data_IF_306091465268
#
_entry.id   IF_306091465268
#
_cell.length_a   1.000
_cell.length_b   1.000
_cell.length_c   1.000
_cell.angle_alpha   90.00
_cell.angle_beta   90.00
_cell.angle_gamma   90.00
#
_symmetry.space_group_name_H-M   'P 1'
#
loop_
_entity.id
_entity.type
_entity.pdbx_description
1 polymer ?
#
# COMPACT_ATOMS: atom_id res chain seq x y z
N UNK A 1 10.45 -5.98 5.42
CA UNK A 1 11.00 -5.87 4.15
C UNK A 1 9.40 -6.35 3.30
N UNK A 2 9.33 -5.67 1.80
CA UNK A 2 8.77 -5.74 0.96
C UNK A 2 9.02 -7.47 0.07
N UNK A 3 10.19 -7.62 -0.29
CA UNK A 3 10.10 -8.87 -0.54
C UNK A 3 9.66 -9.90 -0.03
N UNK A 4 9.83 -9.91 1.21
CA UNK A 4 9.56 -10.98 2.67
C UNK A 4 8.20 -10.80 2.68
N UNK A 5 7.34 -9.58 2.62
CA UNK A 5 5.90 -9.69 2.39
C UNK A 5 5.08 -10.44 1.30
N UNK A 6 5.64 -10.50 0.06
CA UNK A 6 5.31 -11.18 -0.83
C UNK A 6 5.61 -12.81 -0.74
N UNK A 7 6.72 -12.83 -0.26
CA UNK A 7 7.20 -14.49 -0.06
C UNK A 7 6.74 -15.00 0.91
N UNK A 8 5.94 -14.20 1.94
CA UNK A 8 4.94 -14.74 2.98
C UNK A 8 3.65 -15.40 2.41
N UNK A 9 2.70 -14.30 1.76
CA UNK A 9 1.50 -14.57 0.77
C UNK A 9 1.41 -15.33 -0.34
N UNK A 10 1.87 -15.69 -1.07
CA UNK A 10 2.29 -16.30 -2.26
C UNK A 10 2.70 -18.08 -1.93
N UNK A 11 2.04 -18.83 -2.40
CA UNK A 11 1.97 -20.54 -2.39
C UNK A 11 3.80 -20.72 -2.55
N UNK A 12 3.78 -21.40 -2.25
CA UNK A 12 5.63 -21.77 -2.13
C UNK A 12 7.04 -20.47 -2.01
N UNK A 13 6.27 -19.49 -1.80
CA UNK A 13 6.94 -18.36 -2.19
C UNK A 13 7.32 -17.83 -3.30
N UNK A 14 6.75 -18.21 -4.25
CA UNK A 14 6.92 -17.88 -5.79
C UNK A 14 6.01 -17.00 -5.96
N UNK A 15 6.65 -16.36 -7.04
CA UNK A 15 5.99 -15.19 -7.30
C UNK A 15 7.10 -14.25 -8.71
N UNK A 16 6.28 -13.71 -9.55
CA UNK A 16 6.98 -13.28 -10.87
C UNK A 16 6.28 -11.64 -10.55
N UNK A 17 7.67 -10.84 -10.40
CA UNK A 17 8.08 -9.03 -10.46
C UNK A 17 7.49 -8.86 -11.79
N UNK A 18 6.65 -7.59 -11.75
CA UNK A 18 6.53 -6.82 -13.37
C UNK A 18 7.13 -5.74 -13.22
N UNK A 19 7.02 -4.71 -14.24
CA UNK A 19 6.73 -3.47 -13.72
C UNK A 19 8.24 -2.91 -13.54
N UNK A 20 9.50 -3.84 -13.42
CA UNK A 20 10.44 -3.69 -12.36
C UNK A 20 11.09 -2.58 -13.19
N UNK A 21 11.21 -2.47 -14.13
CA UNK A 21 12.03 -0.90 -15.06
C UNK A 21 11.53 0.62 -14.75
N UNK A 22 10.11 0.83 -13.86
CA UNK A 22 9.29 1.76 -14.22
C UNK A 22 10.42 2.28 -12.87
N UNK A 23 10.96 3.41 -12.85
CA UNK A 23 11.55 4.22 -12.00
C UNK A 23 11.27 5.66 -11.54
N UNK A 24 11.08 6.36 -10.45
CA UNK A 24 11.20 7.45 -10.29
C UNK A 24 11.66 8.67 -10.78
N UNK A 25 11.60 9.61 -11.28
CA UNK A 25 12.27 10.89 -11.71
C UNK A 25 11.87 12.26 -10.70
N UNK A 26 12.49 13.00 -11.54
CA UNK A 26 12.24 14.64 -10.72
C UNK A 26 11.82 15.42 -11.33
N UNK A 27 10.89 15.22 -11.56
CA UNK A 27 9.46 16.13 -12.99
C UNK A 27 9.57 17.66 -12.57
N UNK A 28 9.45 18.07 -11.06
CA UNK A 28 9.82 19.35 -10.53
C UNK A 28 10.77 20.05 -10.39
N UNK A 29 12.26 19.38 -10.39
CA UNK A 29 13.62 19.88 -10.26
C UNK A 29 13.52 20.18 -8.69
N UNK A 30 12.76 19.34 -8.09
CA UNK A 30 12.72 19.97 -6.70
C UNK A 30 13.87 19.66 -5.53
N UNK A 31 14.10 20.74 -4.75
CA UNK A 31 15.06 21.05 -4.02
C UNK A 31 14.68 21.14 -2.39
N UNK A 32 14.81 20.56 -1.47
CA UNK A 32 15.03 21.25 -0.25
C UNK A 32 16.24 21.10 0.03
N UNK A 33 16.49 20.78 1.81
CA UNK A 33 18.37 20.22 2.35
C UNK A 33 19.05 19.98 1.37
N UNK A 34 18.15 19.23 0.39
CA UNK A 34 19.08 18.49 -0.96
C UNK A 34 18.26 17.94 -2.08
N UNK A 35 18.89 17.81 -3.04
CA UNK A 35 18.05 17.86 -4.42
C UNK A 35 17.36 16.31 -4.55
N UNK A 36 16.27 16.57 -4.60
CA UNK A 36 14.78 15.19 -4.84
C UNK A 36 15.77 13.80 -5.62
N UNK A 37 16.55 14.49 -6.78
CA UNK A 37 17.37 13.63 -7.45
C UNK A 37 18.76 12.59 -6.83
N UNK A 38 19.19 13.67 -6.01
CA UNK A 38 20.16 12.78 -4.91
C UNK A 38 19.47 11.92 -4.32
N UNK A 39 18.48 12.43 -3.33
CA UNK A 39 17.53 11.59 -2.92
C UNK A 39 17.28 10.45 -3.16
N UNK A 40 16.74 10.39 -4.18
CA UNK A 40 16.62 9.01 -5.46
C UNK A 40 17.44 8.48 -5.69
N UNK A 41 18.92 8.58 -6.06
CA UNK A 41 20.08 7.66 -6.36
C UNK A 41 20.60 6.77 -5.15
N UNK A 42 20.82 8.15 -3.69
CA UNK A 42 20.78 7.20 -2.61
C UNK A 42 19.75 6.08 -2.32
N UNK A 43 18.56 6.21 -2.43
CA UNK A 43 17.77 5.54 -2.24
C UNK A 43 17.57 4.44 -2.86
N UNK A 44 18.10 4.65 -4.16
CA UNK A 44 18.07 3.39 -5.09
C UNK A 44 19.04 2.41 -4.85
N UNK A 45 20.27 2.81 -4.91
CA UNK A 45 21.67 1.67 -4.30
C UNK A 45 21.30 1.70 -3.02
N UNK A 46 20.77 2.23 -1.84
CA UNK A 46 20.45 2.03 -0.33
C UNK A 46 19.53 0.05 -0.51
N UNK A 47 18.42 0.69 -1.36
CA UNK A 47 17.62 -0.63 -1.38
C UNK A 47 17.48 -1.57 -2.43
N UNK A 48 18.39 -1.14 -3.46
CA UNK A 48 18.39 -2.03 -4.80
C UNK A 48 17.02 -2.33 -5.57
N UNK A 49 15.37 -1.32 -5.37
CA UNK A 49 14.58 -1.15 -6.02
C UNK A 49 14.62 0.57 -6.32
N UNK A 50 13.85 0.66 -7.49
CA UNK A 50 13.58 1.88 -8.42
C UNK A 50 12.57 3.14 -7.79
N UNK A 51 11.41 2.47 -6.69
CA UNK A 51 10.79 3.24 -6.51
C UNK A 51 10.26 2.10 -4.61
N UNK A 52 9.31 2.68 -4.35
CA UNK A 52 8.62 2.38 -3.04
C UNK A 52 7.11 1.32 -3.35
N UNK A 53 7.46 0.57 -4.46
CA UNK A 53 6.46 -0.29 -4.76
C UNK A 53 7.15 -1.72 -5.47
N UNK A 54 7.32 -3.06 -4.59
CA UNK A 54 6.87 -3.57 -5.77
C UNK A 54 5.59 -4.35 -6.69
N UNK A 55 5.15 -4.84 -7.47
CA UNK A 55 4.49 -5.26 -8.40
C UNK A 55 4.77 -6.71 -8.47
N UNK A 56 3.59 -7.89 -7.89
CA UNK A 56 4.17 -9.19 -8.54
C UNK A 56 2.53 -9.63 -9.21
N UNK A 57 2.55 -11.03 -9.77
CA UNK A 57 1.80 -11.49 -9.83
C UNK A 57 2.03 -13.75 -9.35
N UNK A 58 0.72 -13.88 -8.94
CA UNK A 58 1.32 -15.85 -8.17
C UNK A 58 -0.06 -16.10 -7.78
N UNK A 59 0.26 -16.98 -7.17
CA UNK A 59 -1.02 -17.68 -6.71
C UNK A 59 -0.61 -17.60 -4.86
N UNK A 60 -2.06 -17.52 -4.37
CA UNK A 60 -2.38 -17.24 -2.90
C UNK A 60 -3.71 -18.43 -2.93
N UNK A 61 -3.39 -20.06 -1.99
CA UNK A 61 -4.00 -19.88 -1.53
C UNK A 61 -5.07 -21.10 -3.05
N UNK A 62 -4.35 -21.21 -3.93
CA UNK A 62 -4.51 -21.53 -5.29
C UNK A 62 -4.95 -20.64 -6.49
N UNK A 63 -5.44 -19.11 -5.73
CA UNK A 63 -5.99 -18.26 -6.48
C UNK A 63 -4.99 -17.55 -7.41
N UNK A 64 -5.50 -17.26 -8.59
CA UNK A 64 -4.44 -16.57 -9.32
C UNK A 64 -4.75 -14.94 -9.08
N UNK A 65 -3.27 -14.22 -8.48
CA UNK A 65 -4.05 -12.66 -7.35
C UNK A 65 -2.67 -12.46 -8.15
N UNK A 66 -2.74 -11.05 -8.01
CA UNK A 66 -1.95 -9.83 -8.55
C UNK A 66 -1.86 -8.71 -6.81
N UNK A 67 -0.11 -9.07 -6.44
CA UNK A 67 -0.47 -8.32 -5.50
C UNK A 67 0.57 -7.07 -5.39
N UNK A 68 0.59 -6.07 -4.65
CA UNK A 68 1.15 -5.10 -4.37
C UNK A 68 2.17 -5.07 -3.17
N UNK A 69 3.24 -4.21 -2.56
CA UNK A 69 3.68 -4.86 -1.56
C UNK A 69 4.86 -3.00 -1.16
N UNK A 70 4.44 -2.30 -0.69
CA UNK A 70 5.47 -0.47 -0.68
C UNK A 70 6.36 -1.01 0.54
N UNK A 71 7.55 -0.36 -0.25
CA UNK A 71 8.78 -0.42 0.39
C UNK A 71 9.27 1.21 1.04
N UNK A 72 8.57 0.39 2.43
CA UNK A 72 8.97 1.61 3.53
C UNK A 72 10.08 2.80 3.67
N UNK A 73 11.35 1.90 3.20
CA UNK A 73 12.74 1.81 3.23
C UNK A 73 13.50 2.84 2.06
N UNK A 74 12.25 3.13 0.96
CA UNK A 74 12.34 4.07 0.02
C UNK A 74 11.22 5.11 0.15
N UNK A 75 11.82 6.46 0.80
CA UNK A 75 11.44 7.43 1.19
C UNK A 75 10.60 7.28 2.19
N UNK A 76 10.21 6.62 3.30
CA UNK A 76 8.84 6.49 3.89
C UNK A 76 8.23 5.55 3.32
N UNK A 77 8.08 4.96 2.46
CA UNK A 77 7.18 4.26 1.56
C UNK A 77 5.96 5.35 0.73
N UNK A 78 7.02 6.78 0.60
CA UNK A 78 5.76 7.99 0.14
C UNK A 78 5.13 7.64 -1.16
N UNK A 79 4.15 7.77 -1.26
CA UNK A 79 3.52 7.22 -2.50
C UNK A 79 3.80 8.54 -3.51
N UNK A 80 4.69 8.41 -4.73
CA UNK A 80 4.71 9.46 -5.94
C UNK A 80 4.49 8.74 -6.87
N UNK A 81 4.52 9.21 -8.04
CA UNK A 81 3.99 8.88 -9.56
C UNK A 81 3.96 7.38 -10.03
N UNK A 82 5.01 6.87 -9.61
CA UNK A 82 5.67 5.48 -9.63
C UNK A 82 4.87 4.87 -8.65
N UNK A 83 4.50 4.74 -7.54
CA UNK A 83 3.84 3.66 -6.90
C UNK A 83 2.55 4.23 -7.54
N UNK A 84 1.72 5.23 -7.63
CA UNK A 84 0.52 5.48 -8.60
C UNK A 84 0.36 4.68 -9.61
N UNK A 85 1.31 4.56 -10.87
CA UNK A 85 1.13 3.96 -11.92
C UNK A 85 1.75 2.59 -12.03
N UNK A 86 2.51 1.70 -11.25
CA UNK A 86 3.00 0.70 -10.54
C UNK A 86 0.84 -0.20 -9.96
N UNK A 87 0.57 0.86 -8.58
CA UNK A 87 -0.28 0.21 -8.68
C UNK A 87 -2.22 0.18 -9.68
N UNK A 88 -1.79 1.00 -9.79
CA UNK A 88 -2.91 0.95 -11.66
C UNK A 88 -2.60 -0.01 -12.53
N UNK A 89 -1.32 0.03 -13.02
CA UNK A 89 -0.98 -1.48 -13.76
C UNK A 89 -1.21 -2.51 -13.37
N UNK A 90 -1.30 -2.85 -11.75
CA UNK A 90 -1.68 -3.81 -10.95
C UNK A 90 -2.74 -3.91 -10.99
N UNK A 91 -3.85 -2.98 -10.93
CA UNK A 91 -5.42 -3.07 -11.28
C UNK A 91 -5.91 -3.76 -12.56
N UNK A 92 -5.36 -3.26 -13.13
CA UNK A 92 -5.36 -3.07 -14.71
C UNK A 92 -5.51 -4.27 -15.01
N UNK A 93 -4.14 -4.88 -14.76
CA UNK A 93 -3.52 -6.60 -15.32
C UNK A 93 -4.16 -7.50 -14.22
N UNK A 94 -4.68 -6.73 -13.02
CA UNK A 94 -5.85 -7.70 -12.31
C UNK A 94 -7.26 -8.09 -12.80
N UNK A 95 -7.37 -7.07 -13.75
CA UNK A 95 -8.91 -7.11 -14.39
C UNK A 95 -8.70 -7.94 -15.67
N UNK A 96 -7.36 -7.52 -16.54
CA UNK A 96 -7.35 -8.52 -17.75
C UNK A 96 -7.09 -9.91 -17.64
N UNK A 97 -6.26 -10.46 -16.47
CA UNK A 97 -6.38 -11.74 -15.95
C UNK A 97 -7.55 -12.56 -15.54
N UNK A 98 -8.58 -11.52 -15.06
CA UNK A 98 -9.57 -12.11 -13.93
C UNK A 98 -9.30 -12.55 -12.44
N UNK A 99 -8.59 -11.74 -12.15
CA UNK A 99 -8.03 -11.91 -10.74
C UNK A 99 -8.12 -10.97 -9.38
N UNK A 100 -8.28 -11.34 -8.23
CA UNK A 100 -7.98 -10.83 -7.49
C UNK A 100 -6.64 -9.93 -7.15
N UNK A 101 -6.75 -8.81 -6.25
CA UNK A 101 -5.54 -7.90 -5.90
C UNK A 101 -5.49 -7.84 -4.96
N UNK A 102 -4.78 -8.04 -4.41
CA UNK A 102 -3.89 -7.80 -2.47
C UNK A 102 -2.64 -6.59 -2.69
N UNK A 103 -3.50 -5.54 -1.72
CA UNK A 103 -2.03 -4.70 -1.54
C UNK A 103 -1.69 -4.13 0.14
N UNK A 104 -0.21 -4.27 0.04
CA UNK A 104 0.36 -4.57 1.32
C UNK A 104 1.15 -2.76 1.77
N UNK A 105 0.42 -2.46 2.43
CA UNK A 105 0.39 -0.91 2.38
C UNK A 105 1.25 -0.51 3.86
N UNK A 106 2.62 0.54 3.82
CA UNK A 106 3.71 0.51 4.32
C UNK A 106 4.02 2.20 4.08
N UNK A 107 3.17 3.31 4.78
CA UNK A 107 3.26 4.95 4.32
C UNK A 107 3.45 5.87 5.08
N UNK A 108 4.37 6.77 5.15
CA UNK A 108 4.28 7.74 5.81
C UNK A 108 3.47 8.88 4.71
N UNK A 109 3.02 8.56 4.03
CA UNK A 109 2.00 9.17 2.98
C UNK A 109 2.31 9.67 1.72
N UNK A 110 1.58 11.22 1.01
CA UNK A 110 2.26 11.32 -0.39
C UNK A 110 3.18 11.83 -0.31
N UNK A 111 4.12 11.55 -1.87
CA UNK A 111 5.40 12.07 -1.58
C UNK A 111 5.83 13.89 -2.22
N UNK A 112 5.86 14.41 -1.40
CA UNK A 112 5.83 15.99 -1.49
C UNK A 112 7.21 16.39 -2.38
N UNK A 113 8.28 15.75 -2.96
CA UNK A 113 9.05 15.86 -3.63
C UNK A 113 7.97 16.39 -5.35
N UNK A 114 6.85 15.40 -5.66
CA UNK A 114 6.58 15.27 -6.50
C UNK A 114 5.15 16.17 -6.64
N UNK A 115 4.78 17.03 -5.35
CA UNK A 115 4.00 18.00 -5.46
C UNK A 115 2.36 17.26 -5.86
N UNK A 116 1.99 18.28 -6.39
CA UNK A 116 0.28 17.85 -7.08
C UNK A 116 0.06 16.28 -8.02
N UNK A 117 1.74 15.91 -8.04
CA UNK A 117 1.68 14.57 -8.90
C UNK A 117 1.42 13.30 -7.91
N UNK A 118 2.01 13.96 -6.66
CA UNK A 118 1.59 12.46 -5.78
C UNK A 118 0.42 12.86 -5.53
N UNK A 119 0.07 14.01 -5.03
CA UNK A 119 -1.85 13.91 -4.91
C UNK A 119 -2.84 13.40 -5.92
N UNK A 120 -2.34 13.65 -7.01
CA UNK A 120 -3.51 13.01 -8.33
C UNK A 120 -3.41 11.65 -8.14
N UNK A 121 -2.03 11.02 -8.03
CA UNK A 121 -2.10 9.35 -7.52
C UNK A 121 -3.37 8.99 -6.93
N UNK A 122 -3.52 9.57 -5.78
CA UNK A 122 -4.54 9.50 -5.33
C UNK A 122 -6.22 8.81 -5.64
N UNK A 123 -6.32 10.03 -6.40
CA UNK A 123 -7.29 9.67 -7.85
C UNK A 123 -7.42 8.85 -8.53
N UNK A 124 -5.93 8.52 -8.97
CA UNK A 124 -5.82 7.97 -10.54
C UNK A 124 -6.01 6.20 -9.87
N UNK A 125 -5.52 5.60 -8.87
CA UNK A 125 -5.54 4.73 -7.97
C UNK A 125 -7.19 4.59 -7.39
N UNK A 126 -7.79 5.21 -7.18
CA UNK A 126 -9.05 5.18 -6.99
C UNK A 126 -10.06 4.87 -7.64
N UNK A 127 -9.70 5.52 -9.04
CA UNK A 127 -10.59 4.98 -10.34
C UNK A 127 -10.03 3.83 -11.10
N UNK A 128 -9.32 3.51 -11.00
CA UNK A 128 -8.74 1.95 -11.36
C UNK A 128 -9.17 1.03 -10.20
N UNK A 129 -9.66 1.19 -9.11
CA UNK A 129 -10.07 0.28 -8.28
C UNK A 129 -11.74 0.14 -8.46
N UNK A 130 -12.40 1.23 -8.97
CA UNK A 130 -13.60 1.76 -9.29
C UNK A 130 -13.81 1.04 -10.37
N UNK A 131 -12.61 0.46 -11.43
CA UNK A 131 -12.97 0.05 -12.98
C UNK A 131 -12.57 -1.69 -12.31
N UNK A 132 -12.21 -2.48 -11.06
CA UNK A 132 -11.61 -3.49 -10.49
C UNK A 132 -13.47 -3.83 -10.09
N UNK A 133 -13.80 -3.28 -9.07
CA UNK A 133 -15.43 -3.69 -8.52
C UNK A 133 -16.35 -3.27 -9.98
N UNK A 134 -16.29 -2.86 -11.08
CA UNK A 134 -17.16 -2.63 -12.23
C UNK A 134 -16.79 -4.59 -12.64
N UNK A 135 -15.65 -5.03 -12.41
CA UNK A 135 -15.53 -5.97 -13.01
C UNK A 135 -15.41 -7.49 -12.17
N UNK A 136 -16.39 -7.17 -10.96
CA UNK A 136 -16.60 -8.09 -9.60
C UNK A 136 -15.41 -8.52 -9.45
N UNK A 137 -14.26 -8.09 -8.95
CA UNK A 137 -12.83 -8.87 -8.79
C UNK A 137 -12.75 -8.24 -7.56
N UNK A 138 -12.45 -8.73 -6.27
CA UNK A 138 -11.77 -8.90 -4.75
C UNK A 138 -10.56 -7.52 -4.54
N UNK A 139 -10.95 -6.84 -4.10
CA UNK A 139 -9.13 -6.19 -3.56
C UNK A 139 -9.33 -6.39 -1.74
N UNK A 140 -8.87 -7.09 -1.35
CA UNK A 140 -8.24 -6.86 -0.21
C UNK A 140 -6.78 -5.96 0.26
N UNK A 141 -7.67 -4.87 1.04
CA UNK A 141 -6.47 -3.94 1.50
C UNK A 141 -5.68 -4.50 3.02
N UNK A 142 -4.28 -4.62 3.02
CA UNK A 142 -3.62 -5.06 4.01
C UNK A 142 -2.82 -3.56 4.49
N UNK A 143 -3.29 -3.27 5.64
CA UNK A 143 -2.75 -2.21 6.05
C UNK A 143 -1.43 -2.55 7.49
N UNK A 144 -0.08 -1.84 7.38
CA UNK A 144 1.24 -2.12 8.17
C UNK A 144 1.64 -0.89 8.64
N UNK A 145 2.30 -0.94 10.07
CA UNK A 145 2.83 -0.05 10.49
C UNK A 145 3.96 0.37 9.81
N UNK A 146 3.86 1.88 9.61
CA UNK A 146 2.46 2.95 9.43
C UNK A 146 1.90 2.95 8.27
N UNK A 147 0.76 3.47 8.30
CA UNK A 147 0.28 3.35 7.07
C UNK A 147 -0.76 4.87 6.89
N UNK A 148 -0.08 5.63 6.69
CA UNK A 148 -0.77 7.53 6.72
C UNK A 148 -0.99 8.24 5.82
N UNK A 149 -1.74 9.45 5.64
CA UNK A 149 -1.85 10.88 4.39
C UNK A 149 -2.18 9.92 3.84
N UNK A 150 -2.10 10.47 2.28
CA UNK A 150 -3.09 10.06 1.27
C UNK A 150 -2.97 9.09 0.82
N UNK A 151 -2.29 7.99 0.85
CA UNK A 151 -2.14 6.31 1.01
C UNK A 151 -3.41 5.99 1.82
N UNK A 152 -3.81 6.53 3.20
CA UNK A 152 -4.76 5.94 4.19
C UNK A 152 -6.48 6.87 3.38
N UNK A 153 -5.75 8.07 2.93
CA UNK A 153 -7.28 8.28 2.15
C UNK A 153 -7.35 7.96 0.69
N UNK A 154 -7.03 7.34 0.44
CA UNK A 154 -7.21 6.31 -1.00
C UNK A 154 -7.57 4.86 -0.98
N UNK A 155 -6.28 4.46 -1.74
CA UNK A 155 -6.52 3.13 -2.03
C UNK A 155 -6.25 2.13 -0.55
N UNK A 156 -5.88 2.63 0.60
CA UNK A 156 -5.40 1.97 1.61
C UNK A 156 -7.10 1.46 2.76
N UNK A 157 -7.65 2.14 2.31
CA UNK A 157 -9.43 2.26 3.09
C UNK A 157 -10.29 1.95 1.93
N UNK A 158 -10.10 1.41 0.58
CA UNK A 158 -11.00 0.86 -0.82
C UNK A 158 -10.65 -0.60 -0.91
N UNK A 159 -10.35 -1.22 0.30
CA UNK A 159 -10.76 -2.57 0.16
C UNK A 159 -11.96 -3.17 -0.17
N UNK A 160 -12.61 -4.22 -0.48
CA UNK A 160 -13.76 -4.97 -0.16
C UNK A 160 -13.42 -5.79 1.48
N UNK A 161 -12.07 -5.96 1.84
CA UNK A 161 -11.75 -6.11 3.01
C UNK A 161 -10.46 -5.28 3.60
N UNK A 162 -10.18 -4.44 4.76
CA UNK A 162 -9.57 -3.69 4.70
C UNK A 162 -9.25 -4.67 6.44
N UNK A 163 -7.94 -5.10 6.06
CA UNK A 163 -7.33 -5.56 7.18
C UNK A 163 -5.57 -4.83 7.80
N UNK A 164 -5.55 -5.40 9.28
CA UNK A 164 -4.48 -4.72 9.69
C UNK A 164 -3.08 -5.34 10.21
N UNK A 165 -2.10 -5.46 10.71
CA UNK A 165 -1.61 -5.64 12.06
C UNK A 165 -1.37 -5.40 12.90
N UNK A 166 -1.08 -6.22 14.09
CA UNK A 166 -1.67 -5.59 15.20
C UNK A 166 -0.89 -4.74 15.43
N UNK A 167 -1.29 -3.27 16.50
CA UNK A 167 -0.70 -2.28 16.62
C UNK A 167 -0.11 -1.49 15.83
N UNK A 168 -0.52 -1.84 14.28
CA UNK A 168 -0.04 -1.03 13.01
C UNK A 168 -0.46 0.92 13.35
N UNK A 169 -0.30 1.92 13.02
CA UNK A 169 -0.12 3.21 13.24
C UNK A 169 -1.21 3.41 12.07
N UNK A 170 -1.94 3.37 12.23
CA UNK A 170 -3.09 3.68 10.40
C UNK A 170 -3.52 4.87 10.85
N UNK A 171 -3.93 6.30 10.16
CA UNK A 171 -4.59 7.46 9.86
C UNK A 171 -4.12 8.86 9.00
N UNK A 172 -5.10 9.59 9.11
CA UNK A 172 -4.89 10.21 7.35
C UNK A 172 -3.97 11.52 8.42
N UNK A 173 -3.76 11.84 9.61
CA UNK A 173 -2.88 12.80 9.79
C UNK A 173 -2.06 12.67 11.24
N UNK A 174 -1.16 12.60 10.75
CA UNK A 174 -0.59 11.74 12.44
C UNK A 174 -0.34 12.64 13.64
N UNK A 175 -0.56 11.45 14.50
CA UNK A 175 -0.85 11.88 15.83
C UNK A 175 -0.44 13.46 16.62
N UNK A 176 0.64 13.64 16.27
CA UNK A 176 1.45 14.93 16.40
C UNK A 176 1.18 16.42 16.07
N UNK A 177 0.24 16.27 14.72
CA UNK A 177 -0.07 17.21 14.18
C UNK A 177 -1.26 17.26 14.69
N UNK A 178 -2.48 16.40 15.18
CA UNK A 178 -3.91 16.13 15.58
C UNK A 178 -3.94 16.76 17.58
N UNK A 179 -2.65 16.70 18.11
CA UNK A 179 -2.34 16.58 19.24
C UNK A 179 -2.67 18.55 19.11
N UNK A 180 -1.42 19.07 18.29
CA UNK A 180 -1.40 20.53 18.15
C UNK A 180 -2.61 21.14 17.91
N UNK A 181 -3.35 20.31 17.03
CA UNK A 181 -4.41 21.13 16.70
C UNK A 181 -5.67 21.32 17.41
N UNK A 182 -5.90 20.32 18.03
CA UNK A 182 -6.99 20.26 19.20
C UNK A 182 -6.59 20.98 20.72
N UNK A 183 -5.76 20.64 21.18
CA UNK A 183 -4.34 21.04 22.31
C UNK A 183 -5.22 20.03 23.25
N UNK A 184 -5.22 19.05 23.08
CA UNK A 184 -5.13 17.55 23.98
C UNK A 184 -4.29 16.41 23.99
N UNK A 185 -4.36 15.82 24.82
CA UNK A 185 -3.26 14.53 24.82
C UNK A 185 -4.37 13.52 23.71
N UNK A 186 -4.39 12.60 23.02
CA UNK A 186 -4.69 11.94 22.08
C UNK A 186 -5.45 10.37 23.17
N UNK A 187 -6.64 9.77 22.75
CA UNK A 187 -6.65 8.68 24.14
C UNK A 187 -6.14 7.42 24.13
N UNK A 188 -5.16 6.89 24.92
CA UNK A 188 -4.69 5.64 24.57
C UNK A 188 -5.00 4.58 23.43
N UNK A 189 -3.95 4.17 22.67
CA UNK A 189 -4.08 3.32 21.20
C UNK A 189 -4.55 4.40 20.34
N UNK A 190 -4.84 5.25 20.68
CA UNK A 190 -5.54 6.54 18.99
C UNK A 190 -4.85 5.77 17.62
N UNK A 191 -5.03 6.05 16.28
CA UNK A 191 -5.01 5.37 15.33
C UNK A 191 -4.34 3.97 15.45
N UNK A 192 -4.64 3.18 16.61
CA UNK A 192 -3.82 1.90 16.23
C UNK A 192 -4.53 0.74 15.52
N UNK A 193 -4.11 -0.33 15.02
CA UNK A 193 -5.38 -1.17 14.18
C UNK A 193 -6.46 -1.77 15.01
N UNK A 194 -6.67 -1.95 16.12
CA UNK A 194 -6.87 -2.43 17.50
C UNK A 194 -8.55 -1.11 17.16
N UNK A 195 -7.66 0.00 17.80
CA UNK A 195 -8.60 1.22 17.91
C UNK A 195 -9.39 1.45 16.69
N UNK A 196 -8.52 1.21 15.28
CA UNK A 196 -9.92 1.33 14.40
C UNK A 196 -10.94 0.61 13.84
N UNK A 197 -10.53 -0.98 14.37
CA UNK A 197 -11.41 -1.84 14.30
C UNK A 197 -12.36 -1.80 15.25
N UNK A 198 -12.06 -1.69 16.35
CA UNK A 198 -13.38 -0.53 17.48
C UNK A 198 -14.53 0.25 16.90
N UNK A 199 -13.67 1.07 15.25
CA UNK A 199 -14.22 1.94 15.07
C UNK A 199 -15.26 1.59 13.68
N UNK A 200 -14.97 0.05 13.48
CA UNK A 200 -15.13 -0.01 12.12
C UNK A 200 -14.35 0.26 10.89
N UNK A 201 -13.59 1.09 11.01
CA UNK A 201 -13.24 1.03 10.09
C UNK A 201 -12.14 -0.09 9.36
N UNK A 202 -11.69 -1.01 9.75
CA UNK A 202 -10.91 -2.57 9.91
C UNK A 202 -11.87 -3.96 9.47
N UNK A 203 -11.95 -3.92 9.65
CA UNK A 203 -12.63 -5.40 9.24
C UNK A 203 -12.04 -6.50 10.00
N UNK A 204 -10.16 -6.57 10.17
CA UNK A 204 -9.75 -7.86 10.96
C UNK A 204 -8.59 -6.89 11.24
N UNK A 205 -7.90 -7.30 12.59
CA UNK A 205 -6.94 -7.55 12.93
C UNK A 205 -6.15 -8.19 12.79
N UNK A 206 -5.10 -8.85 12.03
CA UNK A 206 -4.45 -10.35 11.85
C UNK A 206 -3.15 -10.39 11.87
N UNK A 207 -2.46 -10.83 12.88
CA UNK A 207 -0.94 -11.32 12.88
C UNK A 207 -0.54 -11.69 11.75
N UNK A 208 0.85 -10.90 11.50
CA UNK A 208 1.51 -11.59 10.09
C UNK A 208 1.91 -13.07 9.68
N UNK A 209 1.91 -14.26 11.07
CA UNK A 209 2.32 -15.53 10.88
C UNK A 209 1.11 -16.27 10.52
N UNK A 210 -0.47 -15.88 10.47
CA UNK A 210 -1.24 -15.32 10.08
C UNK A 210 -2.25 -15.21 8.87
N UNK A 211 -1.12 -14.26 8.05
CA UNK A 211 -1.70 -13.43 7.07
C UNK A 211 -2.25 -14.11 5.74
N UNK A 212 -1.54 -14.99 5.71
CA UNK A 212 -1.52 -15.80 4.07
C UNK A 212 -2.79 -16.94 4.47
N UNK A 213 -2.75 -17.55 5.39
CA UNK A 213 -4.29 -18.32 5.53
C UNK A 213 -5.54 -17.59 5.71
N UNK A 214 -5.64 -16.05 6.13
CA UNK A 214 -6.37 -15.16 6.43
C UNK A 214 -7.18 -14.69 4.94
N UNK A 215 -5.85 -14.45 3.97
CA UNK A 215 -6.01 -14.11 2.69
C UNK A 215 -6.74 -15.07 1.78
N UNK A 216 -5.89 -15.92 1.76
CA UNK A 216 -6.53 -17.55 1.28
C UNK A 216 -8.10 -17.92 1.41
N UNK A 217 -8.00 -18.07 2.86
CA UNK A 217 -9.77 -17.73 2.90
C UNK A 217 -10.88 -17.13 2.50
N UNK A 218 -10.26 -16.03 2.55
CA UNK A 218 -11.42 -14.24 2.44
C UNK A 218 -11.13 -15.30 0.59
N UNK A 219 -10.65 -15.08 -0.32
CA UNK A 219 -10.32 -15.19 -1.16
C UNK A 219 -11.35 -16.60 -1.67
N UNK A 220 -11.13 -17.41 -1.14
CA UNK A 220 -12.33 -18.56 -1.15
C UNK A 220 -13.36 -18.16 -0.91
N UNK A 221 -13.56 -17.30 0.18
CA UNK A 221 -15.58 -16.46 0.11
C UNK A 221 -15.75 -15.83 -0.88
N UNK A 222 -15.01 -14.93 -1.57
CA UNK A 222 -15.04 -14.01 -2.34
C UNK A 222 -14.86 -14.64 -4.19
N UNK A 223 -14.42 -15.53 -4.28
CA UNK A 223 -14.11 -15.66 -5.60
C UNK A 223 -14.76 -17.36 -5.98
N UNK A 224 -15.47 -17.75 -4.89
CA UNK A 224 -16.62 -19.05 -5.23
C UNK A 224 -17.74 -18.64 -6.07
#
# INVERSE_FOLDING_TARGET
DAQQRLRLIFDDSEYTEFDQNIASTDPLKFVDTKPYKERLTKTQEATGVLDALISARGKIGGHQIIACAMVYEFIGGSMGSVVGEKITRAIEQAIKEHSGVVIISASGGARMMEGALSLMQMAKISAALANLDKAGLPYISVMTDPTTGGVTASFAMLGDLNIAEPGALIGFAGPRVIEQTIRQKLPPGFQRSEFLLEHGMLDAVVDRKNLREYISQSLDFMLN
#
